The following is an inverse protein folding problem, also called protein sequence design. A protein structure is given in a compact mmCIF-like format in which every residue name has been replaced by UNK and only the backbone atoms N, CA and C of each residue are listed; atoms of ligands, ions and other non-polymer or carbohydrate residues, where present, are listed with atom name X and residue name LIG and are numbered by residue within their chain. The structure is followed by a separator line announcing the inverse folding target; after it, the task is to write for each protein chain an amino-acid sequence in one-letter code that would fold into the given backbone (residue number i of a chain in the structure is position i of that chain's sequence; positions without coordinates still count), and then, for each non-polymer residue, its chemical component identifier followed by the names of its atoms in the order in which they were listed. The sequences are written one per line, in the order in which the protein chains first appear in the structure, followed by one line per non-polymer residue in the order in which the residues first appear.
data_IF_707221359756
#
_entry.id   IF_707221359756
#
_cell.length_a   1.000
_cell.length_b   1.000
_cell.length_c   1.000
_cell.angle_alpha   90.00
_cell.angle_beta   90.00
_cell.angle_gamma   90.00
#
_symmetry.space_group_name_H-M   'P 1'
#
loop_
_entity.id
_entity.type
_entity.pdbx_description
1 polymer ?
#
# COMPACT_ATOMS: atom_id res chain seq x y z
N UNK A 1 -15.14 1.93 -5.42
CA UNK A 1 -15.63 3.05 -6.07
C UNK A 1 -15.71 3.88 -5.30
N UNK A 2 -16.61 3.74 -3.84
CA UNK A 2 -17.00 5.05 -2.59
C UNK A 2 -15.49 5.34 -1.90
N UNK A 3 -14.94 4.65 -1.69
CA UNK A 3 -13.64 4.72 -1.08
C UNK A 3 -12.64 5.89 -2.01
N UNK A 4 -12.30 5.47 -3.37
CA UNK A 4 -11.35 6.49 -3.93
C UNK A 4 -12.38 7.58 -4.18
N UNK A 5 -13.71 7.64 -4.40
CA UNK A 5 -14.26 9.10 -4.41
C UNK A 5 -14.21 9.70 -3.18
N UNK A 6 -14.32 9.18 -2.15
CA UNK A 6 -13.97 10.17 -0.95
C UNK A 6 -13.38 10.46 -0.60
N UNK A 7 -11.72 10.15 -0.57
CA UNK A 7 -10.36 10.40 -1.19
C UNK A 7 -10.22 11.76 -2.27
N UNK A 8 -10.23 10.92 -3.41
CA UNK A 8 -10.45 11.87 -4.49
C UNK A 8 -11.17 13.67 -4.67
N UNK A 9 -12.21 13.16 -4.01
CA UNK A 9 -13.21 14.48 -4.23
C UNK A 9 -12.84 15.94 -3.62
N UNK A 10 -12.58 15.54 -2.51
CA UNK A 10 -11.66 16.61 -1.63
C UNK A 10 -10.02 16.77 -2.36
N UNK A 11 -9.81 16.26 -2.91
CA UNK A 11 -7.89 15.88 -3.61
C UNK A 11 -8.35 17.33 -4.20
N UNK A 12 -9.56 17.72 -5.14
CA UNK A 12 -9.46 19.40 -5.78
C UNK A 12 -9.01 20.41 -4.50
N UNK A 13 -9.89 20.60 -3.60
CA UNK A 13 -9.47 21.41 -2.01
C UNK A 13 -8.14 21.32 -2.47
N UNK A 14 -7.59 20.38 -1.83
CA UNK A 14 -6.38 20.08 -1.53
C UNK A 14 -4.98 20.99 -2.24
N UNK A 15 -5.60 21.05 -3.67
CA UNK A 15 -4.75 21.29 -4.62
C UNK A 15 -4.80 22.47 -4.81
N UNK A 16 -6.09 23.27 -4.59
CA UNK A 16 -6.20 24.82 -4.84
C UNK A 16 -6.06 25.66 -3.68
N UNK A 17 -5.73 24.91 -2.44
CA UNK A 17 -5.20 25.10 -1.00
C UNK A 17 -3.54 25.41 -0.97
N UNK A 18 -3.13 24.31 -1.74
CA UNK A 18 -1.45 24.81 -1.87
C UNK A 18 -0.84 26.03 -2.60
N UNK A 19 -1.87 26.64 -3.78
CA UNK A 19 -1.21 27.81 -4.64
C UNK A 19 -1.57 28.86 -3.45
N UNK A 20 -2.49 28.70 -2.40
CA UNK A 20 -2.74 30.13 -1.87
C UNK A 20 -1.60 30.48 -0.96
N UNK A 21 -0.79 29.17 0.03
CA UNK A 21 0.47 29.21 1.16
C UNK A 21 1.95 29.55 0.28
N UNK A 22 1.36 29.40 -1.11
CA UNK A 22 2.75 29.87 -2.02
C UNK A 22 3.65 31.64 -0.84
N UNK A 23 4.88 30.94 -1.14
CA UNK A 23 5.99 31.52 -0.75
C UNK A 23 7.10 32.02 0.12
N UNK A 24 6.22 31.02 1.19
CA UNK A 24 7.45 30.97 2.28
C UNK A 24 7.61 29.98 3.52
N UNK A 25 6.63 28.79 3.15
CA UNK A 25 6.83 27.77 4.15
C UNK A 25 7.17 26.73 3.12
N UNK A 26 8.15 26.92 2.06
CA UNK A 26 8.77 25.90 1.03
C UNK A 26 10.29 25.65 1.82
N UNK A 27 10.61 26.21 3.24
CA UNK A 27 11.51 26.03 4.22
C UNK A 27 11.89 24.78 4.69
N UNK A 28 10.62 23.90 4.87
CA UNK A 28 10.92 22.68 5.17
C UNK A 28 10.86 21.69 4.01
N UNK A 29 11.82 20.77 4.38
CA UNK A 29 12.37 19.76 3.25
C UNK A 29 11.32 18.52 3.30
N UNK A 30 9.67 18.96 3.72
CA UNK A 30 8.62 17.90 3.72
C UNK A 30 7.80 18.34 3.31
N UNK A 31 7.27 17.18 2.49
CA UNK A 31 5.75 17.47 1.36
C UNK A 31 4.61 17.90 2.13
N UNK A 32 3.50 18.84 1.69
CA UNK A 32 2.69 18.81 2.14
C UNK A 32 1.46 18.93 1.14
N UNK A 33 0.39 18.73 1.10
CA UNK A 33 -1.45 18.86 1.14
C UNK A 33 -1.41 17.55 0.22
N UNK A 34 -1.60 17.61 -1.28
CA UNK A 34 -1.89 16.90 -2.40
C UNK A 34 -0.83 16.22 -2.58
N UNK A 35 0.42 16.94 -2.65
CA UNK A 35 1.92 16.15 -2.98
C UNK A 35 2.47 14.67 -2.09
N UNK A 36 1.99 15.20 -0.65
CA UNK A 36 2.14 13.91 0.12
C UNK A 36 1.42 12.95 0.13
N UNK A 37 -0.05 13.06 -0.06
CA UNK A 37 -0.89 11.95 -0.45
C UNK A 37 -0.63 11.22 -1.49
N UNK A 38 -0.55 11.71 -2.70
CA UNK A 38 0.36 10.79 -4.04
C UNK A 38 1.70 10.25 -3.43
N UNK A 39 2.37 10.95 -2.50
CA UNK A 39 3.92 10.05 -2.30
C UNK A 39 3.60 9.38 -1.38
N UNK A 40 2.68 9.00 -1.01
CA UNK A 40 2.29 8.05 0.40
C UNK A 40 1.81 6.74 -0.99
N UNK A 41 0.54 7.13 -1.12
CA UNK A 41 -0.34 6.34 -1.98
C UNK A 41 0.62 5.39 -3.13
N UNK A 42 1.24 6.41 -3.91
CA UNK A 42 2.55 6.03 -4.63
C UNK A 42 3.78 5.33 -3.99
N UNK A 43 3.90 4.92 -2.54
CA UNK A 43 4.63 4.66 -2.24
C UNK A 43 6.69 5.11 -2.30
N UNK A 44 6.22 6.86 -2.69
CA UNK A 44 7.56 7.23 -3.42
C UNK A 44 8.36 7.02 -2.01
N UNK A 45 9.82 7.01 -2.39
CA UNK A 45 10.76 7.67 -1.28
C UNK A 45 10.75 9.08 -1.62
N UNK A 46 10.79 9.60 -0.05
CA UNK A 46 10.41 11.01 0.44
C UNK A 46 11.59 11.78 0.15
N UNK A 47 11.52 13.34 -0.02
CA UNK A 47 12.33 13.74 -0.05
C UNK A 47 13.30 14.28 1.45
N UNK A 48 12.25 14.69 1.97
CA UNK A 48 13.11 14.96 3.74
C UNK A 48 12.63 13.66 3.87
N UNK A 49 13.69 12.51 3.97
CA UNK A 49 13.72 11.33 4.67
C UNK A 49 14.06 11.28 5.99
N UNK A 50 13.28 10.73 6.94
CA UNK A 50 13.80 10.96 8.36
C UNK A 50 14.58 9.43 8.38
N UNK A 51 15.56 9.45 9.47
CA UNK A 51 15.99 8.55 9.75
C UNK A 51 15.39 7.35 11.14
N UNK A 52 14.88 5.87 11.04
CA UNK A 52 13.99 5.38 11.41
C UNK A 52 15.11 4.65 12.09
N UNK A 53 14.57 4.15 13.85
CA UNK A 53 15.91 2.76 14.12
C UNK A 53 15.39 1.39 13.60
N UNK A 54 16.09 0.69 13.54
CA UNK A 54 16.00 -0.79 13.17
C UNK A 54 15.26 -1.48 14.49
N UNK A 55 16.19 -1.08 15.69
CA UNK A 55 16.44 -2.09 16.68
C UNK A 55 15.50 -1.02 17.76
N UNK A 56 14.33 -1.80 18.89
CA UNK A 56 14.60 -0.61 19.83
C UNK A 56 15.90 -1.10 21.08
N UNK A 57 15.56 0.03 22.08
CA UNK A 57 16.45 0.04 22.75
C UNK A 57 16.54 1.37 23.70
N UNK A 58 17.71 2.03 24.19
CA UNK A 58 18.44 3.27 24.55
C UNK A 58 18.94 3.96 23.85
N UNK A 59 18.52 5.52 23.78
CA UNK A 59 19.28 6.40 22.55
C UNK A 59 20.37 6.83 23.36
N UNK A 60 21.72 7.01 22.84
CA UNK A 60 23.13 7.55 22.83
C UNK A 60 23.63 8.47 21.61
N UNK A 61 24.08 9.29 22.22
CA UNK A 61 24.63 10.51 20.99
C UNK A 61 26.36 10.65 21.52
N UNK A 62 26.39 10.33 19.72
CA UNK A 62 28.11 10.99 19.63
C UNK A 62 28.37 11.34 18.55
N UNK A 63 29.07 12.46 18.70
CA UNK A 63 30.26 13.23 17.71
C UNK A 63 30.92 13.02 16.88
N UNK A 64 31.34 12.35 15.63
CA UNK A 64 32.10 12.06 14.96
C UNK A 64 32.66 12.74 13.97
N UNK A 65 33.96 13.44 13.71
CA UNK A 65 34.27 14.02 12.46
C UNK A 65 32.94 15.02 11.83
N UNK A 66 32.54 15.79 13.09
CA UNK A 66 32.09 17.03 12.75
C UNK A 66 30.15 15.83 12.03
N UNK A 67 30.01 14.81 12.12
CA UNK A 67 28.75 14.48 12.23
C UNK A 67 28.31 13.76 13.55
N UNK A 68 27.30 14.20 13.41
CA UNK A 68 26.08 13.33 14.52
C UNK A 68 26.12 11.96 14.55
N UNK A 69 26.02 11.21 15.28
CA UNK A 69 25.32 9.59 15.27
C UNK A 69 24.30 9.33 16.47
N UNK A 70 23.69 8.57 16.39
CA UNK A 70 22.48 8.54 17.31
C UNK A 70 22.60 6.68 17.38
N UNK A 71 23.34 6.08 18.82
CA UNK A 71 23.68 4.96 18.76
C UNK A 71 22.45 4.14 19.49
N UNK A 72 21.62 3.45 19.10
CA UNK A 72 20.54 2.59 20.28
C UNK A 72 21.36 1.17 20.25
N UNK A 73 21.37 0.96 21.97
CA UNK A 73 21.59 -0.15 22.42
C UNK A 73 20.61 -0.82 23.10
N UNK A 74 20.38 -2.03 22.87
CA UNK A 74 19.66 -3.08 23.39
C UNK A 74 20.22 -4.47 24.31
N UNK A 75 19.45 -5.49 24.94
CA UNK A 75 20.13 -6.22 25.24
C UNK A 75 21.21 -7.28 24.10
N UNK A 76 20.86 -7.39 22.67
CA UNK A 76 21.42 -7.93 21.85
C UNK A 76 22.38 -7.12 20.98
N UNK A 77 22.32 -5.62 21.02
CA UNK A 77 23.34 -5.61 20.53
C UNK A 77 23.29 -4.17 20.84
N UNK A 78 24.65 -3.27 19.74
CA UNK A 78 24.44 -1.65 19.51
C UNK A 78 24.82 -1.43 18.28
N UNK A 79 23.41 -0.23 17.79
CA UNK A 79 23.38 -0.07 16.15
C UNK A 79 23.58 1.09 15.88
N UNK A 80 24.14 1.70 14.67
CA UNK A 80 24.84 3.29 14.75
C UNK A 80 24.47 3.57 13.77
N UNK A 81 23.01 5.17 13.94
CA UNK A 81 22.73 6.02 12.64
C UNK A 81 23.64 7.28 12.50
N UNK A 82 24.29 7.03 11.14
CA UNK A 82 24.44 8.53 11.38
C UNK A 82 23.20 9.47 10.61
N UNK A 83 23.39 10.59 11.15
CA UNK A 83 22.85 11.95 10.90
C UNK A 83 23.60 12.94 9.94
N UNK A 84 22.77 13.19 9.08
CA UNK A 84 23.60 14.45 8.17
C UNK A 84 23.15 15.73 8.51
N UNK A 85 23.97 16.69 8.47
CA UNK A 85 24.56 17.95 8.99
C UNK A 85 23.21 18.57 8.64
N UNK A 86 22.65 19.55 9.92
CA UNK A 86 21.34 20.25 9.18
C UNK A 86 19.82 19.28 9.58
N UNK A 87 20.12 17.93 9.19
CA UNK A 87 18.68 16.99 10.17
C UNK A 87 18.51 17.44 11.90
N UNK A 88 17.25 17.97 12.06
CA UNK A 88 16.76 17.89 13.50
C UNK A 88 16.84 16.68 14.04
N UNK A 89 17.18 16.41 15.05
CA UNK A 89 17.05 15.12 15.84
C UNK A 89 15.78 15.32 16.74
N UNK A 90 15.21 14.20 16.67
CA UNK A 90 14.00 14.31 17.39
C UNK A 90 13.85 13.58 18.92
N UNK A 91 14.53 12.69 19.02
CA UNK A 91 15.39 11.87 19.95
C UNK A 91 15.81 12.94 20.97
N UNK A 92 16.23 12.21 22.37
CA UNK A 92 17.02 12.60 23.48
C UNK A 92 17.82 12.11 23.74
N UNK A 93 18.97 12.03 25.03
CA UNK A 93 19.87 11.00 25.76
C UNK A 93 19.27 10.35 26.34
N UNK A 94 19.05 9.15 26.72
CA UNK A 94 18.83 8.24 27.15
C UNK A 94 17.25 7.90 27.28
N UNK A 95 16.25 8.29 26.23
CA UNK A 95 15.48 7.64 25.56
C UNK A 95 15.08 6.47 25.31
N UNK A 96 14.21 5.99 25.67
CA UNK A 96 13.99 4.34 25.15
C UNK A 96 13.09 4.44 23.99
N UNK A 97 13.06 3.93 22.82
CA UNK A 97 12.58 4.18 21.86
C UNK A 97 12.22 2.49 21.22
N UNK A 98 11.35 2.27 20.33
CA UNK A 98 11.33 1.19 19.64
C UNK A 98 11.46 1.16 17.91
N UNK A 99 11.66 -0.34 17.53
CA UNK A 99 11.98 -0.48 16.60
C UNK A 99 10.79 -0.36 15.03
N UNK A 100 11.43 0.93 14.38
CA UNK A 100 10.71 1.60 13.44
C UNK A 100 10.51 3.12 13.68
N UNK A 101 11.24 3.99 14.89
CA UNK A 101 10.88 5.04 15.61
C UNK A 101 11.42 5.73 15.08
N UNK A 102 10.83 7.26 15.03
CA UNK A 102 11.58 8.06 13.78
C UNK A 102 12.92 8.86 14.81
N UNK A 103 14.11 8.83 14.36
CA UNK A 103 15.59 9.67 15.18
C UNK A 103 15.58 10.86 14.31
N UNK A 104 15.28 11.29 13.63
CA UNK A 104 15.35 12.54 13.11
C UNK A 104 14.09 12.77 12.06
N UNK A 105 13.46 14.28 12.10
CA UNK A 105 12.20 14.40 11.77
C UNK A 105 12.36 14.95 10.66
N UNK A 106 11.60 14.56 9.52
CA UNK A 106 10.77 14.12 8.66
C UNK A 106 9.97 13.46 8.29
N UNK A 107 9.80 12.63 7.17
CA UNK A 107 8.56 11.63 6.05
C UNK A 107 9.53 10.15 6.27
N UNK A 108 9.01 9.08 6.72
CA UNK A 108 8.80 7.37 7.06
C UNK A 108 9.28 7.25 5.66
N UNK A 109 10.10 6.19 5.24
CA UNK A 109 9.90 5.71 4.07
C UNK A 109 9.23 4.81 4.44
N UNK A 110 8.00 4.12 3.60
CA UNK A 110 7.37 2.96 3.70
C UNK A 110 7.94 1.58 3.61
N UNK A 111 8.79 1.61 2.60
CA UNK A 111 9.49 0.07 2.24
C UNK A 111 10.12 -0.42 3.64
N UNK A 112 11.07 0.77 3.82
CA UNK A 112 11.63 0.54 5.38
C UNK A 112 11.30 0.10 6.41
N UNK A 113 9.99 1.35 6.71
CA UNK A 113 9.03 0.75 8.15
C UNK A 113 8.52 -0.84 7.87
N UNK A 114 8.54 -1.35 6.61
CA UNK A 114 7.76 -2.56 6.13
C UNK A 114 8.65 -3.89 6.50
N UNK A 115 10.12 -3.91 6.37
CA UNK A 115 11.09 -4.76 6.90
C UNK A 115 11.12 -4.05 8.11
N UNK A 116 10.74 -3.50 8.89
CA UNK A 116 10.87 -3.55 10.55
C UNK A 116 9.78 -3.85 10.78
N UNK A 117 8.57 -2.98 10.94
CA UNK A 117 7.61 -2.84 11.80
C UNK A 117 6.51 -4.18 11.05
N UNK A 118 6.65 -4.97 10.17
CA UNK A 118 5.91 -5.75 9.30
C UNK A 118 5.00 -5.06 8.38
N UNK A 119 3.59 -6.02 7.72
CA UNK A 119 2.72 -4.95 7.02
C UNK A 119 1.72 -4.49 8.12
N UNK A 120 1.31 -4.99 9.56
CA UNK A 120 0.51 -4.18 10.12
C UNK A 120 1.19 -2.60 10.46
N UNK A 121 2.38 -2.23 10.92
CA UNK A 121 2.99 -1.64 11.11
C UNK A 121 2.91 -0.19 9.80
N UNK A 122 2.96 -0.90 8.69
CA UNK A 122 2.94 -0.20 7.54
C UNK A 122 1.78 0.53 7.22
N UNK A 123 0.66 -0.48 7.28
CA UNK A 123 -0.78 -0.06 6.79
C UNK A 123 -1.04 0.96 8.21
N UNK A 124 -1.15 0.67 9.16
CA UNK A 124 -1.13 2.15 10.44
C UNK A 124 -0.45 3.37 9.88
N UNK A 125 0.56 3.24 9.77
CA UNK A 125 1.47 4.43 9.45
C UNK A 125 1.42 5.31 7.95
N UNK A 126 0.41 4.55 7.07
CA UNK A 126 -0.11 4.90 5.74
C UNK A 126 -1.14 5.64 6.01
N UNK A 127 -2.32 4.94 6.85
CA UNK A 127 -3.69 5.43 7.30
C UNK A 127 -3.79 6.56 8.28
N UNK A 128 -2.51 6.86 9.07
CA UNK A 128 -2.17 7.87 10.20
C UNK A 128 -1.97 8.98 9.33
N UNK A 129 -0.80 8.92 8.16
CA UNK A 129 -0.35 10.02 7.79
C UNK A 129 -1.04 10.74 6.84
N UNK A 130 -1.66 9.37 5.85
CA UNK A 130 -2.64 10.20 4.74
C UNK A 130 -4.20 11.24 5.45
N UNK A 131 -4.53 10.30 6.85
CA UNK A 131 -5.45 11.07 7.60
C UNK A 131 -4.77 12.03 8.20
N UNK A 132 -3.89 12.50 8.65
CA UNK A 132 -2.99 13.42 9.12
C UNK A 132 -3.20 14.29 8.29
N UNK A 133 -2.92 13.96 6.66
CA UNK A 133 -2.71 15.25 5.52
C UNK A 133 -4.41 15.69 5.28
N UNK A 134 -5.18 14.52 5.42
CA UNK A 134 -6.44 15.47 5.08
C UNK A 134 -7.48 16.22 6.39
N UNK A 135 -6.98 16.11 7.67
CA UNK A 135 -7.36 16.30 9.28
C UNK A 135 -6.86 17.90 8.90
N UNK A 136 -5.48 17.67 8.86
CA UNK A 136 -4.20 19.17 8.89
C UNK A 136 -5.65 20.37 7.91
N UNK A 137 -5.90 19.93 6.67
CA UNK A 137 -6.85 20.51 5.54
C UNK A 137 -8.13 20.54 6.13
N UNK A 138 -8.66 20.67 7.19
CA UNK A 138 -9.86 20.51 7.35
C UNK A 138 -11.17 19.38 6.98
N UNK A 139 -10.50 18.58 6.28
CA UNK A 139 -11.29 17.61 5.50
C UNK A 139 -11.45 16.00 6.28
N UNK A 140 -12.66 15.68 6.46
CA UNK A 140 -13.09 14.76 7.44
C UNK A 140 -13.32 13.42 6.67
N UNK A 141 -12.31 12.17 6.77
CA UNK A 141 -12.82 11.24 5.98
C UNK A 141 -12.83 9.96 7.09
N UNK A 142 -13.42 8.83 7.06
CA UNK A 142 -13.98 7.78 7.56
C UNK A 142 -12.47 6.89 6.86
N UNK A 143 -11.26 6.28 8.34
CA UNK A 143 -10.36 5.59 8.03
C UNK A 143 -10.84 4.07 7.19
N UNK A 144 -11.96 3.87 7.05
CA UNK A 144 -12.12 2.58 6.37
C UNK A 144 -11.74 2.81 4.85
N UNK A 145 -11.70 3.67 4.80
CA UNK A 145 -11.51 4.50 2.80
C UNK A 145 -10.33 3.91 2.65
N UNK A 146 -9.59 4.60 3.33
CA UNK A 146 -8.19 4.76 3.63
C UNK A 146 -7.48 3.15 3.62
N UNK A 147 -8.13 2.75 4.72
CA UNK A 147 -7.90 1.40 4.97
C UNK A 147 -8.02 0.36 3.47
N UNK A 148 -8.99 0.47 3.06
CA UNK A 148 -9.78 -0.01 1.35
C UNK A 148 -8.84 0.11 0.54
N UNK A 149 -7.73 1.63 0.63
CA UNK A 149 -6.25 1.25 -0.77
C UNK A 149 -5.08 0.98 -0.70
N UNK A 150 -4.92 1.29 0.93
CA UNK A 150 -3.63 0.55 1.05
C UNK A 150 -3.93 -0.65 1.64
N UNK A 151 -4.60 -1.57 1.82
CA UNK A 151 -4.89 -2.98 1.31
C UNK A 151 -4.85 -3.41 0.03
N UNK A 152 -4.72 -2.95 -1.07
CA UNK A 152 -4.69 -2.69 -2.42
C UNK A 152 -3.29 -2.52 -2.97
N UNK A 153 -2.96 -1.86 -2.64
CA UNK A 153 -1.25 -1.72 -2.26
C UNK A 153 -0.19 -2.62 -1.59
N UNK A 154 -0.95 -3.63 -0.98
CA UNK A 154 -0.16 -4.41 -0.27
C UNK A 154 -0.66 -6.07 -0.55
N UNK A 155 -1.45 -6.17 -1.50
CA UNK A 155 -2.65 -7.48 -2.05
C UNK A 155 -1.35 -8.23 -2.94
N UNK A 156 0.10 -8.11 -2.93
CA UNK A 156 0.95 -8.57 -3.88
C UNK A 156 2.52 -9.28 -2.94
N UNK A 157 2.84 -10.49 -3.30
CA UNK A 157 4.33 -10.95 -2.67
C UNK A 157 4.95 -11.23 -3.95
N UNK A 158 6.25 -11.11 -3.38
CA UNK A 158 7.20 -11.19 -4.31
C UNK A 158 7.92 -12.46 -4.09
N UNK A 159 8.01 -13.62 -4.67
CA UNK A 159 8.00 -15.16 -4.56
C UNK A 159 9.97 -14.76 -4.39
N UNK A 160 10.15 -15.66 -3.35
CA UNK A 160 11.74 -15.16 -3.34
C UNK A 160 12.37 -16.79 -3.60
N UNK A 161 12.03 -17.89 -2.93
CA UNK A 161 11.97 -19.12 -3.41
C UNK A 161 11.02 -19.62 -3.68
N UNK A 162 10.82 -20.60 -5.02
CA UNK A 162 9.45 -20.99 -5.20
C UNK A 162 9.38 -22.31 -4.48
N UNK A 163 10.43 -23.12 -3.88
CA UNK A 163 10.21 -24.90 -3.18
C UNK A 163 9.80 -25.34 -4.25
N UNK A 164 9.02 -25.94 -4.17
CA UNK A 164 8.26 -27.13 -5.24
C UNK A 164 7.10 -26.56 -5.77
N UNK A 165 6.70 -25.63 -5.58
CA UNK A 165 5.42 -24.97 -6.26
C UNK A 165 6.02 -24.52 -8.02
N UNK A 166 4.79 -24.19 -8.27
CA UNK A 166 4.41 -23.41 -9.83
C UNK A 166 5.03 -22.38 -10.04
N UNK A 167 4.92 -21.38 -9.07
CA UNK A 167 5.72 -20.39 -9.11
C UNK A 167 6.97 -19.93 -9.22
N UNK A 168 6.93 -18.56 -10.21
CA UNK A 168 8.25 -18.28 -10.50
C UNK A 168 9.43 -17.42 -9.46
N UNK A 169 10.66 -17.83 -9.46
CA UNK A 169 11.37 -16.65 -8.62
C UNK A 169 11.64 -15.42 -9.13
N UNK A 170 11.08 -14.20 -7.79
CA UNK A 170 10.57 -12.69 -8.22
C UNK A 170 9.48 -12.57 -8.69
N UNK A 171 9.14 -13.45 -9.33
CA UNK A 171 7.32 -13.17 -9.78
C UNK A 171 6.69 -12.56 -8.80
N UNK A 172 6.11 -11.36 -8.73
CA UNK A 172 4.77 -10.61 -8.32
C UNK A 172 3.45 -11.34 -8.20
N UNK A 173 2.91 -12.13 -7.46
CA UNK A 173 1.68 -13.11 -7.47
C UNK A 173 0.93 -12.21 -6.03
N UNK A 174 -0.91 -12.40 -6.75
CA UNK A 174 -1.92 -12.23 -5.65
C UNK A 174 -1.28 -12.96 -3.75
N UNK A 175 -1.51 -12.12 -2.93
CA UNK A 175 -1.09 -13.20 -1.96
C UNK A 175 -2.27 -14.15 -1.70
N UNK A 176 -3.71 -14.19 -2.44
CA UNK A 176 -5.17 -15.20 -2.25
C UNK A 176 -4.11 -16.44 -3.11
N UNK A 177 -3.11 -16.14 -4.63
CA UNK A 177 -2.97 -17.05 -5.39
C UNK A 177 -1.25 -17.56 -4.50
N UNK A 178 -0.63 -17.30 -3.91
CA UNK A 178 0.63 -17.74 -3.25
C UNK A 178 0.27 -18.75 -1.77
N UNK A 179 -0.53 -18.03 -1.16
CA UNK A 179 -1.53 -19.11 0.13
C UNK A 179 -2.13 -20.43 -0.71
N UNK A 180 -3.17 -19.79 -1.66
CA UNK A 180 -3.35 -21.14 -2.65
C UNK A 180 -2.36 -22.39 -3.02
N UNK A 181 -1.19 -21.52 -3.77
CA UNK A 181 -0.20 -22.40 -4.09
C UNK A 181 0.24 -23.80 -3.34
N UNK A 182 0.83 -22.61 -2.24
CA UNK A 182 1.73 -23.29 -1.08
C UNK A 182 0.33 -24.12 0.03
N UNK A 183 -0.33 -24.16 0.03
CA UNK A 183 -1.42 -24.81 0.50
C UNK A 183 -1.80 -26.47 -0.14
N UNK A 184 -1.90 -26.31 -1.51
CA UNK A 184 -1.33 -27.37 -2.30
C UNK A 184 -0.07 -28.29 -2.36
N UNK A 185 0.46 -27.45 -2.33
CA UNK A 185 2.23 -28.08 -1.81
C UNK A 185 2.58 -28.88 -0.57
N UNK A 186 1.60 -28.15 0.53
CA UNK A 186 1.62 -29.06 1.63
C UNK A 186 1.10 -30.04 2.24
N UNK A 187 -0.57 -29.79 1.19
CA UNK A 187 -1.27 -31.11 1.08
C UNK A 187 -0.47 -32.35 0.44
N UNK A 188 0.28 -31.85 -0.34
CA UNK A 188 0.92 -33.10 -1.36
C UNK A 188 2.83 -33.42 -0.56
N UNK A 189 2.86 -32.91 0.73
CA UNK A 189 4.17 -33.30 1.14
C UNK A 189 5.28 -32.63 0.60
N UNK A 190 5.46 -31.40 -0.25
CA UNK A 190 6.62 -30.82 -1.34
C UNK A 190 6.60 -29.54 -0.18
N UNK A 191 7.94 -29.15 -0.60
CA UNK A 191 8.59 -27.90 0.12
C UNK A 191 7.71 -26.74 -0.67
N UNK A 192 7.02 -25.94 0.52
CA UNK A 192 6.09 -24.51 0.36
C UNK A 192 7.16 -23.25 -0.19
N UNK A 193 6.47 -22.58 -1.04
CA UNK A 193 7.19 -21.62 -1.49
C UNK A 193 7.48 -19.85 -1.03
N UNK A 194 8.61 -19.50 -0.36
CA UNK A 194 8.71 -18.48 0.29
C UNK A 194 8.99 -17.20 -0.21
N UNK A 195 8.66 -16.17 0.35
CA UNK A 195 8.00 -14.98 -0.20
C UNK A 195 8.00 -13.65 0.67
N UNK A 196 8.08 -12.86 0.09
CA UNK A 196 8.18 -11.15 1.06
C UNK A 196 6.72 -10.61 0.15
N UNK A 197 6.14 -9.87 1.45
CA UNK A 197 5.08 -9.07 0.73
C UNK A 197 5.72 -7.47 0.20
N UNK A 198 5.22 -7.74 -1.18
CA UNK A 198 5.44 -6.41 -1.86
C UNK A 198 4.26 -4.80 -1.45
N UNK A 199 4.87 -4.04 -1.04
CA UNK A 199 4.61 -2.85 -0.81
C UNK A 199 4.39 -1.78 -1.93
N UNK A 200 3.63 -2.08 -3.21
CA UNK A 200 3.13 -1.43 -4.32
C UNK A 200 2.19 -0.09 -4.25
N UNK A 201 2.84 1.03 -5.26
CA UNK A 201 2.39 2.18 -5.30
C UNK A 201 0.82 2.05 -6.31
N UNK A 202 -0.18 2.62 -5.91
CA UNK A 202 -1.46 2.19 -6.54
C UNK A 202 -1.59 1.95 -8.12
N UNK A 203 -0.44 2.99 -8.78
CA UNK A 203 -0.33 2.99 -9.86
C UNK A 203 0.24 1.47 -10.54
N UNK A 204 1.23 1.00 -9.64
CA UNK A 204 1.93 -0.58 -10.62
C UNK A 204 0.92 -1.28 -9.61
N UNK A 205 0.16 -1.12 -8.72
CA UNK A 205 -0.93 -2.00 -7.84
C UNK A 205 -1.97 -2.53 -9.02
N UNK A 206 -2.40 -1.59 -9.77
CA UNK A 206 -3.68 -1.15 -10.72
C UNK A 206 -2.97 -2.01 -11.89
N UNK A 207 -1.55 -2.42 -12.61
CA UNK A 207 -0.88 -3.14 -13.52
C UNK A 207 -1.04 -4.39 -13.18
N UNK A 208 -0.67 -4.42 -11.88
CA UNK A 208 -0.40 -5.73 -11.60
C UNK A 208 -1.92 -6.65 -11.47
N UNK A 209 -2.90 -6.22 -12.02
CA UNK A 209 -3.89 -7.34 -11.89
C UNK A 209 -4.10 -8.10 -12.50
N UNK A 210 -4.66 -9.13 -12.33
CA UNK A 210 -4.48 -10.86 -13.17
C UNK A 210 -5.73 -10.67 -14.29
N UNK A 211 -6.57 -9.53 -14.41
CA UNK A 211 -7.21 -8.93 -16.02
C UNK A 211 -6.34 -8.54 -16.72
N UNK A 212 -6.03 -8.93 -17.73
CA UNK A 212 -4.96 -8.36 -18.64
C UNK A 212 -5.89 -7.11 -19.71
N UNK A 213 -7.35 -7.28 -19.69
CA UNK A 213 -8.08 -6.25 -20.51
C UNK A 213 -8.38 -4.63 -19.11
N UNK A 214 -8.20 -5.20 -17.77
CA UNK A 214 -8.07 -4.35 -16.84
C UNK A 214 -7.01 -3.66 -16.96
N UNK A 215 -5.60 -4.27 -17.34
CA UNK A 215 -4.84 -3.57 -16.96
C UNK A 215 -4.26 -2.75 -18.53
N UNK A 216 -4.34 -3.20 -19.63
CA UNK A 216 -4.50 -2.59 -20.73
C UNK A 216 -5.22 -1.59 -20.73
N UNK A 217 -6.85 -1.16 -20.22
CA UNK A 217 -7.33 -0.08 -19.93
C UNK A 217 -6.78 0.87 -18.85
N UNK A 218 -5.75 0.60 -18.73
CA UNK A 218 -4.73 1.95 -18.06
C UNK A 218 -3.80 2.61 -18.33
N UNK A 219 -2.74 1.41 -18.44
CA UNK A 219 -1.38 1.95 -19.11
C UNK A 219 -0.85 1.19 -19.56
N UNK A 220 0.36 0.90 -20.44
CA UNK A 220 1.47 0.09 -21.06
C UNK A 220 0.34 -1.07 -22.07
N UNK A 221 -0.59 -0.64 -23.13
CA UNK A 221 -1.75 -1.69 -23.56
C UNK A 221 -0.64 -2.34 -24.41
N UNK A 222 0.28 -2.01 -25.29
CA UNK A 222 0.94 -2.94 -26.46
C UNK A 222 1.37 -4.13 -25.49
N UNK A 223 2.14 -3.74 -24.20
CA UNK A 223 2.89 -4.74 -23.74
C UNK A 223 2.02 -5.83 -23.35
N UNK A 224 1.18 -5.05 -22.09
CA UNK A 224 0.14 -6.50 -21.51
C UNK A 224 -0.71 -7.31 -22.60
N UNK A 225 -0.97 -6.81 -24.10
CA UNK A 225 -1.81 -7.61 -24.51
C UNK A 225 -0.57 -8.32 -25.78
N UNK A 226 0.69 -7.93 -25.35
CA UNK A 226 1.61 -9.13 -26.65
C UNK A 226 1.80 -10.09 -25.11
N UNK A 227 2.29 -9.88 -23.86
CA UNK A 227 2.75 -10.54 -22.70
C UNK A 227 1.32 -11.76 -22.55
N UNK A 228 0.36 -11.06 -22.83
CA UNK A 228 -0.78 -11.90 -22.71
C UNK A 228 -1.39 -12.90 -23.87
N UNK A 229 -1.10 -12.40 -24.84
CA UNK A 229 -0.94 -13.24 -26.10
C UNK A 229 0.30 -14.51 -26.07
N UNK A 230 1.33 -14.09 -25.77
CA UNK A 230 1.79 -15.49 -25.85
C UNK A 230 2.12 -16.10 -24.43
N UNK A 231 1.33 -15.57 -23.33
CA UNK A 231 1.03 -16.86 -22.50
C UNK A 231 -0.12 -17.60 -23.07
N UNK A 232 -1.06 -17.13 -23.63
CA UNK A 232 -2.79 -17.78 -24.08
C UNK A 232 -3.02 -17.34 -22.75
N UNK A 233 -3.25 -15.85 -22.44
CA UNK A 233 -4.38 -15.93 -20.74
C UNK A 233 -5.13 -15.78 -20.84
N UNK A 234 -6.39 -16.11 -19.93
CA UNK A 234 -7.81 -15.79 -20.02
C UNK A 234 -8.38 -14.64 -19.45
N UNK A 235 -9.02 -13.95 -19.58
CA UNK A 235 -9.78 -13.35 -18.75
C UNK A 235 -11.13 -13.97 -17.97
N UNK A 236 -11.29 -13.92 -16.68
CA UNK A 236 -12.14 -14.37 -16.14
C UNK A 236 -13.65 -13.44 -15.62
N UNK A 237 -13.32 -11.90 -16.09
CA UNK A 237 -14.12 -11.12 -15.87
C UNK A 237 -15.04 -10.60 -15.09
N UNK A 238 -14.26 -10.93 -13.86
CA UNK A 238 -14.59 -11.32 -12.16
C UNK A 238 -15.01 -9.17 -11.64
N UNK A 239 -13.79 -8.08 -12.21
CA UNK A 239 -14.05 -6.74 -12.04
C UNK A 239 -14.83 -6.50 -12.83
N UNK A 240 -14.92 -5.07 -11.79
CA UNK A 240 -15.78 -3.80 -13.01
C UNK A 240 -15.51 -3.59 -14.53
N UNK A 241 -14.37 -3.40 -14.25
CA UNK A 241 -13.37 -2.31 -15.88
C UNK A 241 -13.39 -3.22 -16.92
N UNK A 242 -13.38 -4.55 -16.75
CA UNK A 242 -13.53 -5.75 -18.35
C UNK A 242 -15.11 -6.10 -18.25
N UNK A 243 -15.72 -6.05 -17.54
CA UNK A 243 -17.28 -6.24 -18.16
C UNK A 243 -17.66 -4.81 -18.88
N UNK A 244 -17.13 -3.98 -18.27
CA UNK A 244 -17.75 -2.25 -18.84
C UNK A 244 -17.23 -2.73 -19.97
N UNK A 245 -16.14 -2.98 -20.54
CA UNK A 245 -15.48 -2.74 -21.35
C UNK A 245 -16.33 -3.57 -22.75
N UNK A 246 -16.59 -4.50 -22.19
CA UNK A 246 -17.28 -5.97 -23.01
C UNK A 246 -18.56 -5.97 -23.34
N UNK A 247 -19.27 -5.07 -22.37
CA UNK A 247 -20.59 -4.35 -22.43
C UNK A 247 -21.88 -5.25 -21.50
N UNK A 248 -21.11 -6.28 -20.52
CA UNK A 248 -21.55 -7.18 -19.65
C UNK A 248 -22.04 -6.34 -18.56
N UNK A 249 -23.00 -6.96 -17.68
CA UNK A 249 -23.86 -6.25 -16.35
C UNK A 249 -22.26 -6.32 -15.63
N UNK A 250 -22.14 -5.12 -14.51
CA UNK A 250 -21.03 -5.23 -13.48
C UNK A 250 -21.56 -6.29 -12.37
N UNK A 251 -20.26 -7.16 -11.93
CA UNK A 251 -20.71 -7.96 -11.01
C UNK A 251 -20.58 -7.43 -9.83
N UNK A 252 -21.58 -6.22 -9.28
CA UNK A 252 -21.46 -5.71 -7.81
C UNK A 252 -23.31 -4.91 -7.95
N UNK A 253 -23.42 -4.66 -6.89
CA UNK A 253 -24.98 -4.41 -6.64
C UNK A 253 -26.08 -5.87 -7.21
N UNK A 254 -27.13 -5.43 -7.67
CA UNK A 254 -27.61 -6.06 -8.90
C UNK A 254 -27.42 -6.74 -9.61
N UNK A 255 -25.83 -6.85 -9.87
CA UNK A 255 -25.49 -7.83 -11.43
C UNK A 255 -24.63 -8.93 -10.71
N UNK A 256 -24.70 -8.51 -9.08
CA UNK A 256 -24.09 -10.26 -8.80
C UNK A 256 -24.93 -11.54 -8.75
N UNK A 257 -23.92 -13.15 -9.77
CA UNK A 257 -24.86 -13.62 -9.99
C UNK A 257 -25.95 -14.68 -8.80
N UNK A 258 -25.96 -13.95 -7.40
CA UNK A 258 -27.10 -13.86 -5.91
C UNK A 258 -28.17 -13.73 -6.50
N UNK A 259 -28.09 -12.33 -7.16
CA UNK A 259 -29.42 -11.60 -7.66
C UNK A 259 -30.46 -11.80 -9.21
N UNK A 260 -29.40 -12.37 -9.41
CA UNK A 260 -29.76 -12.82 -10.90
C UNK A 260 -31.00 -13.48 -11.56
N UNK A 261 -31.01 -15.35 -10.62
CA UNK A 261 -31.77 -16.41 -10.21
C UNK A 261 -32.82 -16.01 -9.05
N UNK A 262 -33.42 -15.03 -8.61
CA UNK A 262 -34.07 -15.03 -7.88
C UNK A 262 -35.80 -15.20 -8.93
N UNK A 263 -36.09 -16.65 -8.31
CA UNK A 263 -37.65 -16.85 -8.44
C UNK A 263 -38.64 -16.11 -7.60
N UNK A 264 -40.15 -15.61 -7.96
CA UNK A 264 -40.85 -14.88 -7.15
C UNK A 264 -41.76 -15.61 -7.26
N UNK A 265 -41.98 -16.39 -5.95
CA UNK A 265 -43.12 -17.22 -5.96
C UNK A 265 -44.24 -16.28 -5.85
N UNK A 266 -45.05 -15.87 -6.88
CA UNK A 266 -46.37 -15.54 -6.01
C UNK A 266 -47.22 -16.34 -5.70
N UNK A 267 -47.67 -15.58 -3.82
CA UNK A 267 -48.62 -16.40 -3.61
C UNK A 267 -50.17 -16.05 -4.20
N UNK A 268 -50.99 -17.19 -4.76
CA UNK A 268 -52.49 -16.96 -5.24
C UNK A 268 -52.62 -16.14 -3.93
N UNK A 269 -53.20 -15.18 -3.93
CA UNK A 269 -54.31 -15.07 -2.83
C UNK A 269 -55.16 -15.82 -3.30
N UNK A 270 -56.02 -16.23 -1.80
CA UNK A 270 -56.76 -17.32 -1.67
C UNK A 270 -58.38 -16.36 -2.25
N UNK A 271 -58.95 -16.51 -3.36
CA UNK A 271 -60.27 -16.02 -3.50
C UNK A 271 -61.06 -15.75 -2.62
N UNK A 272 -61.27 -14.15 -1.96
CA UNK A 272 -62.44 -14.21 -0.90
C UNK A 272 -63.66 -14.53 -1.97
N UNK A 273 -64.52 -15.30 -1.00
CA UNK A 273 -65.92 -15.50 -0.97
C UNK A 273 -66.66 -14.51 -0.89
#
# INVERSE_FOLDING_TARGET
IIAAQSIGEPGTQLTMRTFHTGGVAAAADITQGLPRVEELFEARKPKGLAVISEIDGVVSMREVKRKREVVVTNDEGSKSYTIVYGARIKVREGDVIEAGDELTNGSVYPQDLLRIKGIQGVQNYLVKEVQRVYRLQGVDINDKHIEIIVRQMMAKMKVEDPGSTDLLPGSLVSVAHFEEANAKAIEQDLEPATGQNALLGITKASLATDSFLSAASFQETTRVLTEAAIQGSEDKLLGLKENVIIGQLIPAGTGVRRYAHVQAELKEESQCE
#
